data_IF_593859100043
#
_entry.id   IF_593859100043
#
_cell.length_a   1.000
_cell.length_b   1.000
_cell.length_c   1.000
_cell.angle_alpha   90.00
_cell.angle_beta   90.00
_cell.angle_gamma   90.00
#
_symmetry.space_group_name_H-M   'P 1'
#
loop_
_entity.id
_entity.type
_entity.pdbx_description
1 polymer ?
#
# COMPACT_ATOMS: atom_id res chain seq x y z
N UNK A 1 -10.86 17.70 0.97
CA UNK A 1 -10.35 17.33 -0.20
C UNK A 1 -11.86 18.28 -1.17
N UNK A 2 -10.93 18.59 -2.14
CA UNK A 2 -12.37 19.80 -2.94
C UNK A 2 -12.66 18.85 -4.19
N UNK A 3 -14.29 19.27 -4.44
CA UNK A 3 -15.16 18.32 -5.11
C UNK A 3 -14.17 18.06 -6.66
N UNK A 4 -13.42 19.14 -7.32
CA UNK A 4 -12.69 19.04 -8.60
C UNK A 4 -11.70 17.91 -8.62
N UNK A 5 -10.79 17.58 -7.27
CA UNK A 5 -10.15 16.69 -7.51
C UNK A 5 -10.36 15.40 -6.81
N UNK A 6 -11.49 15.05 -6.07
CA UNK A 6 -12.38 13.88 -6.13
C UNK A 6 -12.93 13.45 -7.75
N UNK A 7 -14.15 14.07 -8.40
CA UNK A 7 -14.06 14.05 -9.77
C UNK A 7 -13.08 13.66 -10.30
N UNK A 8 -11.85 14.05 -10.30
CA UNK A 8 -10.71 13.51 -10.95
C UNK A 8 -10.41 12.45 -10.85
N UNK A 9 -9.93 11.90 -9.84
CA UNK A 9 -9.75 10.73 -9.25
C UNK A 9 -11.05 9.81 -9.56
N UNK A 10 -11.76 9.86 -9.83
CA UNK A 10 -12.92 9.08 -9.89
C UNK A 10 -12.85 8.91 -11.38
N UNK A 11 -12.50 10.08 -11.88
CA UNK A 11 -13.09 9.67 -13.34
C UNK A 11 -11.64 10.19 -14.91
N UNK A 12 -10.86 10.07 -14.16
CA UNK A 12 -9.38 10.76 -14.67
C UNK A 12 -9.20 9.48 -15.82
N UNK A 13 -8.49 10.18 -17.05
CA UNK A 13 -8.36 8.90 -18.16
C UNK A 13 -7.00 9.23 -17.80
N UNK A 14 -6.02 9.25 -17.05
CA UNK A 14 -4.30 9.28 -16.53
C UNK A 14 -4.50 9.34 -15.34
N UNK A 15 -3.45 9.01 -14.73
CA UNK A 15 -3.11 9.09 -12.93
C UNK A 15 -3.11 10.54 -12.83
N UNK A 16 -3.56 10.49 -11.30
CA UNK A 16 -3.98 11.88 -10.98
C UNK A 16 -3.29 11.87 -9.76
N UNK A 17 -2.36 13.23 -9.19
CA UNK A 17 -1.63 13.52 -8.21
C UNK A 17 -2.12 14.54 -7.37
N UNK A 18 -2.96 14.48 -6.25
CA UNK A 18 -3.32 15.35 -5.08
C UNK A 18 -2.30 15.80 -4.37
N UNK A 19 -2.39 17.49 -4.64
CA UNK A 19 -0.88 17.54 -3.93
C UNK A 19 -1.86 18.86 -2.93
N UNK A 20 -1.09 18.83 -1.56
CA UNK A 20 -1.83 19.70 -0.74
C UNK A 20 -0.23 20.55 -0.26
N UNK A 21 -0.66 21.61 0.43
CA UNK A 21 0.78 22.74 0.24
C UNK A 21 1.57 22.21 1.23
N UNK A 22 3.20 21.78 0.83
CA UNK A 22 3.98 21.23 1.50
C UNK A 22 4.24 21.71 2.77
N UNK A 23 3.83 20.45 2.97
CA UNK A 23 4.50 20.75 5.48
C UNK A 23 6.03 20.52 4.91
N UNK A 24 6.66 21.44 5.25
CA UNK A 24 8.32 21.73 6.15
C UNK A 24 8.86 20.51 6.33
N UNK A 25 8.05 18.72 6.40
CA UNK A 25 8.47 17.29 6.59
C UNK A 25 9.24 16.55 5.67
N UNK A 26 10.31 16.87 6.09
CA UNK A 26 11.65 15.57 5.90
C UNK A 26 11.08 15.22 3.95
N UNK A 27 12.65 15.55 3.29
CA UNK A 27 12.38 14.97 1.97
C UNK A 27 13.07 13.52 2.39
N UNK A 28 13.39 12.96 3.17
CA UNK A 28 13.47 11.58 3.93
C UNK A 28 12.66 10.74 4.05
N UNK A 29 11.10 11.04 4.06
CA UNK A 29 10.00 10.64 4.80
C UNK A 29 9.59 9.32 3.80
N UNK A 30 9.25 7.96 3.99
CA UNK A 30 9.10 7.03 3.39
C UNK A 30 7.77 7.29 2.17
N UNK A 31 7.92 6.95 1.03
CA UNK A 31 6.91 6.63 -0.29
C UNK A 31 5.93 5.43 0.28
N UNK A 32 4.75 5.58 0.67
CA UNK A 32 3.85 4.80 1.30
C UNK A 32 3.18 4.54 0.38
N UNK A 33 2.78 2.89 -0.41
CA UNK A 33 2.13 2.63 -1.50
C UNK A 33 1.26 1.71 -0.65
N UNK A 34 -0.38 1.63 -1.02
CA UNK A 34 -1.48 0.62 -0.73
C UNK A 34 -1.31 -0.16 -1.93
N UNK A 35 -1.49 -1.75 -1.58
CA UNK A 35 -1.84 -3.04 -2.07
C UNK A 35 -3.28 -3.59 -2.16
N UNK A 36 -3.51 -4.03 -2.96
CA UNK A 36 -5.08 -4.77 -2.74
C UNK A 36 -4.81 -5.60 -4.04
N UNK A 37 -5.45 -6.75 -4.19
CA UNK A 37 -5.70 -7.97 -5.27
C UNK A 37 -6.12 -7.11 -6.93
N UNK A 38 -5.99 -5.92 -7.47
CA UNK A 38 -6.76 -5.13 -8.14
C UNK A 38 -5.91 -5.61 -9.05
N UNK A 39 -6.53 -5.85 -10.75
CA UNK A 39 -5.44 -5.77 -11.91
C UNK A 39 -4.37 -4.58 -11.73
N UNK A 40 -4.50 -3.81 -11.29
CA UNK A 40 -3.85 -2.20 -11.26
C UNK A 40 -2.52 -2.52 -10.47
N UNK A 41 -2.43 -3.42 -9.89
CA UNK A 41 -1.43 -3.28 -9.38
C UNK A 41 -0.07 -2.96 -9.30
N UNK A 42 0.74 -3.80 -10.26
CA UNK A 42 1.68 -3.63 -11.34
C UNK A 42 2.15 -2.28 -11.55
N UNK A 43 1.23 -1.60 -12.02
CA UNK A 43 1.43 -0.16 -12.11
C UNK A 43 1.26 0.97 -11.02
N UNK A 44 0.90 0.29 -10.24
CA UNK A 44 0.78 0.96 -8.74
C UNK A 44 2.20 1.06 -8.18
N UNK A 45 2.49 -0.10 -8.52
CA UNK A 45 3.91 -0.89 -7.60
C UNK A 45 4.99 0.40 -8.14
N UNK A 46 4.99 -0.18 -9.72
CA UNK A 46 6.14 0.84 -11.21
C UNK A 46 6.14 2.48 -10.10
N UNK A 47 4.94 3.07 -9.80
CA UNK A 47 4.82 4.15 -9.76
C UNK A 47 5.71 4.43 -8.44
N UNK A 48 5.31 3.78 -7.19
CA UNK A 48 5.75 4.05 -5.89
C UNK A 48 7.31 3.86 -5.81
N UNK A 49 8.11 2.27 -6.60
CA UNK A 49 9.21 2.15 -6.76
C UNK A 49 10.26 3.75 -7.39
N UNK A 50 9.64 3.86 -8.52
CA UNK A 50 10.13 4.82 -9.48
C UNK A 50 10.18 6.27 -8.28
N UNK A 51 8.82 6.45 -7.64
CA UNK A 51 9.41 7.89 -6.72
C UNK A 51 9.75 7.57 -5.31
N UNK A 52 10.09 6.57 -5.26
CA UNK A 52 10.73 5.93 -3.86
C UNK A 52 12.14 6.42 -4.46
N UNK A 53 12.69 5.92 -5.23
CA UNK A 53 14.36 5.29 -5.95
C UNK A 53 14.27 7.61 -6.31
N UNK A 54 13.57 8.41 -7.16
CA UNK A 54 13.93 9.41 -7.48
C UNK A 54 14.44 10.51 -6.04
N UNK A 55 13.38 9.85 -5.14
CA UNK A 55 13.91 11.03 -3.72
C UNK A 55 14.60 10.50 -2.79
N UNK A 56 15.37 9.55 -3.07
CA UNK A 56 15.97 8.23 -2.62
C UNK A 56 15.77 8.16 -1.22
N UNK A 57 14.13 7.98 -0.91
CA UNK A 57 13.51 7.34 0.23
C UNK A 57 13.39 5.99 0.64
N UNK A 58 13.16 5.43 1.62
CA UNK A 58 12.23 3.79 1.67
C UNK A 58 11.00 3.51 1.37
N UNK A 59 10.59 2.64 0.88
CA UNK A 59 8.95 2.50 0.18
C UNK A 59 8.77 1.25 1.81
N UNK A 60 7.73 1.81 1.98
CA UNK A 60 6.29 0.91 2.85
C UNK A 60 4.99 0.80 2.02
N UNK A 61 5.09 -0.72 2.31
CA UNK A 61 3.99 -1.54 1.34
C UNK A 61 2.78 -1.81 2.09
N UNK A 62 1.76 -1.18 2.18
CA UNK A 62 0.59 -1.40 3.04
C UNK A 62 -0.30 -2.13 2.41
N UNK A 63 -0.91 -3.71 2.95
CA UNK A 63 -1.70 -4.41 2.16
C UNK A 63 -2.89 -4.92 3.83
N UNK A 64 -4.17 -4.12 3.18
CA UNK A 64 -5.32 -4.00 4.15
C UNK A 64 -6.16 -5.22 3.55
N UNK A 65 -6.38 -6.03 4.12
CA UNK A 65 -7.24 -6.98 4.29
C UNK A 65 -8.81 -7.05 5.32
N UNK A 66 -9.93 -7.66 4.54
CA UNK A 66 -11.27 -7.74 5.16
C UNK A 66 -11.81 -8.92 5.15
N UNK A 67 -11.40 -9.71 6.48
CA UNK A 67 -11.52 -11.27 6.51
C UNK A 67 -13.33 -11.45 6.74
N UNK A 68 -14.08 -10.45 7.32
CA UNK A 68 -14.99 -10.56 7.79
C UNK A 68 -15.90 -9.71 7.57
N UNK A 69 -17.74 -9.82 7.90
CA UNK A 69 -18.78 -8.64 7.52
C UNK A 69 -19.21 -8.48 8.74
N UNK A 70 -19.19 -8.96 9.68
CA UNK A 70 -20.16 -8.55 11.73
C UNK A 70 -19.37 -8.86 12.52
N UNK A 71 -19.82 -7.85 13.53
CA UNK A 71 -18.80 -7.70 14.40
C UNK A 71 -18.43 -9.27 15.57
N UNK A 72 -19.56 -9.68 15.60
CA UNK A 72 -19.44 -11.28 16.17
C UNK A 72 -18.45 -12.23 15.30
N UNK A 73 -17.88 -12.42 13.88
CA UNK A 73 -17.12 -12.60 13.28
C UNK A 73 -15.93 -12.37 13.42
N UNK A 74 -16.02 -11.10 13.65
CA UNK A 74 -14.61 -10.10 13.81
C UNK A 74 -14.14 -10.90 14.98
N UNK A 75 -14.64 -10.99 16.49
CA UNK A 75 -14.62 -11.37 17.64
C UNK A 75 -13.93 -12.54 17.53
N UNK A 76 -14.88 -13.70 16.96
CA UNK A 76 -14.25 -15.17 17.07
C UNK A 76 -13.25 -15.20 16.26
N UNK A 77 -12.76 -14.54 14.66
CA UNK A 77 -12.18 -14.40 13.94
C UNK A 77 -10.24 -14.54 15.07
N UNK A 78 -10.67 -12.82 15.88
CA UNK A 78 -9.47 -12.64 16.92
C UNK A 78 -8.97 -13.77 17.82
N UNK A 79 -10.12 -14.35 18.81
CA UNK A 79 -10.10 -15.07 19.60
C UNK A 79 -9.64 -16.35 19.03
N UNK A 80 -9.98 -16.72 18.17
CA UNK A 80 -9.70 -18.11 17.85
C UNK A 80 -8.40 -17.95 16.84
N UNK A 81 -7.60 -17.18 17.04
CA UNK A 81 -6.07 -16.75 16.41
C UNK A 81 -6.46 -17.22 14.72
N UNK A 82 -6.98 -17.51 14.37
CA UNK A 82 -7.39 -17.43 12.71
C UNK A 82 -6.84 -16.02 12.37
N UNK A 83 -6.93 -14.46 13.02
CA UNK A 83 -6.20 -12.92 12.87
C UNK A 83 -4.59 -13.57 12.52
N UNK A 84 -3.91 -14.02 13.20
CA UNK A 84 -2.53 -14.22 12.98
C UNK A 84 -2.03 -15.13 11.74
N UNK A 85 -3.06 -15.97 11.80
CA UNK A 85 -2.23 -17.04 10.82
C UNK A 85 -2.65 -16.45 9.35
N UNK A 86 -4.13 -15.77 9.22
CA UNK A 86 -4.34 -14.57 7.99
C UNK A 86 -3.17 -13.75 8.06
N UNK A 87 -3.10 -12.92 8.88
CA UNK A 87 -1.88 -12.09 8.74
C UNK A 87 -0.49 -11.96 8.00
N UNK A 88 -0.11 -13.58 8.43
CA UNK A 88 1.24 -14.21 7.93
C UNK A 88 1.11 -14.55 6.80
N UNK A 89 0.06 -15.13 6.34
CA UNK A 89 -0.23 -15.80 4.85
C UNK A 89 -0.48 -14.02 4.12
N UNK A 90 -1.19 -13.33 4.37
CA UNK A 90 -1.15 -11.77 3.91
C UNK A 90 -0.06 -11.35 3.48
N UNK A 91 0.97 -10.87 4.38
CA UNK A 91 2.52 -10.49 4.52
C UNK A 91 3.23 -11.26 3.36
N UNK A 92 2.90 -12.93 3.53
CA UNK A 92 3.67 -13.83 2.55
C UNK A 92 3.29 -13.39 1.27
N UNK A 93 1.68 -13.28 0.58
CA UNK A 93 1.32 -12.99 -0.38
C UNK A 93 1.81 -11.41 -1.15
N UNK A 94 2.26 -10.40 0.23
CA UNK A 94 2.63 -8.86 -0.27
C UNK A 94 4.10 -9.39 -0.45
N UNK A 95 4.81 -9.97 0.27
CA UNK A 95 6.29 -10.42 0.14
C UNK A 95 6.91 -11.14 -1.32
N UNK A 96 6.10 -12.03 -1.42
CA UNK A 96 6.44 -12.71 -2.78
C UNK A 96 5.98 -11.41 -4.03
N UNK A 97 4.91 -10.64 -3.99
CA UNK A 97 4.60 -9.86 -5.02
C UNK A 97 5.53 -8.70 -4.86
N UNK A 98 5.83 -8.88 -4.21
CA UNK A 98 7.07 -7.23 -4.27
C UNK A 98 8.43 -8.15 -4.44
N UNK A 99 8.91 -9.20 -4.75
CA UNK A 99 10.62 -10.11 -4.60
C UNK A 99 10.53 -9.44 -5.71
N UNK A 100 10.33 -9.60 -6.90
CA UNK A 100 10.36 -8.83 -8.62
C UNK A 100 10.77 -7.51 -8.38
N UNK A 101 9.81 -6.84 -7.63
CA UNK A 101 10.66 -5.32 -8.11
C UNK A 101 11.48 -5.06 -7.06
N UNK A 102 11.52 -5.82 -5.69
CA UNK A 102 12.83 -5.52 -4.79
C UNK A 102 14.29 -5.78 -5.48
N UNK A 103 14.50 -6.43 -6.60
CA UNK A 103 15.19 -6.78 -7.27
C UNK A 103 15.64 -5.79 -8.92
N UNK A 104 14.40 -5.26 -9.09
CA UNK A 104 14.43 -4.03 -10.26
C UNK A 104 14.86 -2.53 -9.34
N UNK A 105 14.45 -2.61 -8.18
CA UNK A 105 15.01 -1.78 -7.22
C UNK A 105 15.60 -1.70 -6.07
N UNK A 106 16.92 -2.05 -5.61
CA UNK A 106 17.96 -2.82 -4.43
C UNK A 106 17.99 -1.56 -3.63
N UNK A 107 17.58 -0.67 -3.58
CA UNK A 107 17.54 0.51 -2.98
C UNK A 107 16.56 1.34 -1.93
N UNK A 108 15.49 0.62 -2.22
CA UNK A 108 14.16 1.12 -1.48
C UNK A 108 14.02 -0.20 -0.53
N UNK A 109 14.83 0.31 0.96
CA UNK A 109 14.02 -0.28 2.06
C UNK A 109 12.50 -0.17 2.36
N UNK A 110 12.11 -1.73 2.16
CA UNK A 110 11.17 -2.71 2.14
C UNK A 110 10.47 -2.68 3.56
N UNK A 111 8.72 -1.97 4.26
CA UNK A 111 8.32 -2.71 5.08
C UNK A 111 7.29 -2.88 4.90
N UNK A 112 6.59 -4.39 5.04
CA UNK A 112 5.50 -4.86 5.13
C UNK A 112 4.41 -4.35 6.33
N UNK A 113 3.30 -3.88 6.42
CA UNK A 113 2.78 -3.26 7.16
C UNK A 113 1.44 -4.10 6.92
N UNK A 114 0.89 -5.14 7.79
CA UNK A 114 -0.79 -5.57 7.49
C UNK A 114 -1.36 -4.74 8.33
N UNK A 115 -2.85 -4.58 7.85
CA UNK A 115 -4.17 -3.86 8.28
C UNK A 115 -5.24 -4.28 7.85
N UNK A 116 -5.40 -5.26 9.47
CA UNK A 116 -7.06 -5.93 9.14
C UNK A 116 -7.68 -5.15 10.12
#
# INVERSE_FOLDING_TARGET
MGSVAVALCARGHCSVAVVRRPSTEASDAAVVVGVDDSPGVETVLNTAFEEAAMRGAPLEAVHAWHTVGTEQAWYSFHVEGRAAAIQDEEERVLADTLASWSEKYPHSTKRNTGAG
#
